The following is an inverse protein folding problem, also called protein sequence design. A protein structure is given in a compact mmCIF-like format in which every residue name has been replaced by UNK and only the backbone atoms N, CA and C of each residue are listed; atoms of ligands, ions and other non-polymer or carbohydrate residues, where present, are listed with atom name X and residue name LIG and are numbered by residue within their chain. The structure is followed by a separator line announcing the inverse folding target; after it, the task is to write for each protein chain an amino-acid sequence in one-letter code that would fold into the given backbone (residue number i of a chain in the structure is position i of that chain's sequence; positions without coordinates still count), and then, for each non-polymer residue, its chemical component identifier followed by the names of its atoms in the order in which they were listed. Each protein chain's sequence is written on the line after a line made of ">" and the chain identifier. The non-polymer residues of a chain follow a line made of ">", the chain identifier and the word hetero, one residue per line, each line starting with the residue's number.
data_IF_658291101956
#
_entry.id   IF_658291101956
#
_cell.length_a   1.000
_cell.length_b   1.000
_cell.length_c   1.000
_cell.angle_alpha   90.00
_cell.angle_beta   90.00
_cell.angle_gamma   90.00
#
_symmetry.space_group_name_H-M   'P 1'
#
loop_
_entity.id
_entity.type
_entity.pdbx_description
1 polymer ?
#
# COMPACT_ATOMS: atom_id res chain seq x y z
N UNK A 1 1.69 -19.88 -19.78
CA UNK A 1 0.34 -18.98 -20.19
C UNK A 1 0.71 -17.72 -19.19
N UNK A 2 -0.14 -16.73 -19.77
CA UNK A 2 -0.21 -15.50 -19.15
C UNK A 2 -1.79 -15.46 -17.86
N UNK A 3 -1.27 -15.28 -16.75
CA UNK A 3 -2.22 -15.46 -15.59
C UNK A 3 -2.77 -14.31 -15.57
N UNK A 4 -4.09 -14.61 -15.52
CA UNK A 4 -5.56 -13.36 -15.29
C UNK A 4 -5.50 -12.85 -14.09
N UNK A 5 -6.11 -11.64 -13.94
CA UNK A 5 -6.26 -11.11 -12.70
C UNK A 5 -7.58 -12.12 -12.03
N UNK A 6 -8.59 -12.74 -12.81
CA UNK A 6 -9.12 -13.57 -12.36
C UNK A 6 -8.85 -14.56 -11.10
N UNK A 7 -7.77 -15.11 -11.98
CA UNK A 7 -6.91 -16.45 -11.32
C UNK A 7 -6.46 -15.95 -9.96
N UNK A 8 -5.57 -14.37 -10.10
CA UNK A 8 -5.05 -14.15 -9.35
C UNK A 8 -5.33 -13.67 -8.13
N UNK A 9 -7.24 -13.03 -8.06
CA UNK A 9 -7.83 -12.94 -6.88
C UNK A 9 -8.24 -14.28 -6.59
N UNK A 10 -8.91 -15.10 -7.22
CA UNK A 10 -8.50 -16.62 -6.70
C UNK A 10 -7.50 -16.91 -5.80
N UNK A 11 -6.16 -16.89 -6.04
CA UNK A 11 -5.36 -17.34 -5.50
C UNK A 11 -5.08 -16.34 -4.20
N UNK A 12 -5.74 -15.67 -3.78
CA UNK A 12 -5.57 -13.83 -2.71
C UNK A 12 -6.49 -14.26 -2.06
N UNK A 13 -7.97 -14.77 -2.08
CA UNK A 13 -9.09 -14.93 -1.48
C UNK A 13 -8.82 -15.56 -0.37
N UNK A 14 -8.28 -16.86 0.03
CA UNK A 14 -7.74 -17.41 1.30
C UNK A 14 -6.48 -16.88 1.81
N UNK A 15 -6.09 -15.60 1.35
CA UNK A 15 -4.74 -14.93 2.10
C UNK A 15 -5.19 -13.53 2.90
N UNK A 16 -5.14 -14.60 4.11
CA UNK A 16 -5.81 -12.79 5.43
C UNK A 16 -4.60 -11.39 5.04
N UNK A 17 -5.37 -10.58 4.93
CA UNK A 17 -4.99 -9.06 4.29
C UNK A 17 -5.85 -7.80 4.33
N UNK A 18 -5.76 -7.09 3.95
CA UNK A 18 -6.99 -6.04 4.03
C UNK A 18 -6.53 -5.26 2.57
N UNK A 19 -7.24 -5.55 1.67
CA UNK A 19 -7.21 -5.00 0.11
C UNK A 19 -8.34 -5.35 -0.44
N UNK A 20 -8.46 -4.51 -0.81
CA UNK A 20 -10.08 -4.95 -1.88
C UNK A 20 -9.78 -5.07 -3.07
N UNK A 21 -10.50 -6.04 -4.08
CA UNK A 21 -10.55 -6.00 -5.05
C UNK A 21 -10.18 -5.22 -6.27
N UNK A 22 -10.47 -3.60 -6.15
CA UNK A 22 -10.49 -2.78 -6.71
C UNK A 22 -9.05 -1.79 -6.47
N UNK A 23 -8.43 -2.08 -5.53
CA UNK A 23 -7.29 -2.12 -4.80
C UNK A 23 -6.00 -2.92 -5.28
N UNK A 24 -6.71 -4.30 -5.32
CA UNK A 24 -5.83 -5.22 -5.92
C UNK A 24 -5.59 -4.98 -7.61
N UNK A 25 -6.85 -4.53 -8.34
CA UNK A 25 -6.61 -4.19 -9.30
C UNK A 25 -5.83 -3.40 -10.17
N UNK A 26 -6.08 -2.03 -9.36
CA UNK A 26 -4.65 -1.14 -9.36
C UNK A 26 -3.26 -2.03 -9.22
N UNK A 27 -3.44 -2.11 -7.88
CA UNK A 27 -1.64 -2.72 -7.89
C UNK A 27 -1.26 -3.93 -9.03
N UNK A 28 -2.28 -4.70 -9.71
CA UNK A 28 -2.29 -5.71 -10.64
C UNK A 28 -1.73 -4.62 -11.96
N UNK A 29 -2.38 -3.77 -12.50
CA UNK A 29 -2.17 -3.22 -13.65
C UNK A 29 -0.90 -2.01 -13.38
N UNK A 30 -0.46 -1.73 -12.55
CA UNK A 30 0.55 -0.77 -12.49
C UNK A 30 2.12 -1.92 -12.41
N UNK A 31 1.93 -3.14 -11.98
CA UNK A 31 2.62 -3.87 -11.73
C UNK A 31 3.15 -4.82 -13.18
N UNK A 32 1.71 -4.65 -14.08
CA UNK A 32 2.37 -4.91 -15.43
C UNK A 32 2.44 -3.63 -16.03
N UNK A 33 2.73 -2.35 -16.03
CA UNK A 33 3.78 -1.64 -16.51
C UNK A 33 5.03 -1.70 -16.18
N UNK A 34 5.68 -2.03 -15.05
CA UNK A 34 7.21 -2.36 -14.89
C UNK A 34 7.72 -3.08 -16.22
N UNK A 35 8.57 -2.95 -16.46
CA UNK A 35 9.16 -3.56 -17.77
C UNK A 35 10.11 -4.48 -16.85
N UNK A 36 10.49 -5.52 -18.16
CA UNK A 36 11.74 -6.52 -17.38
C UNK A 36 13.05 -5.78 -17.40
N UNK A 37 13.46 -6.33 -16.16
CA UNK A 37 14.47 -5.60 -15.69
C UNK A 37 14.61 -4.37 -14.43
N UNK A 38 13.30 -3.87 -14.56
CA UNK A 38 12.70 -3.16 -13.48
C UNK A 38 12.25 -3.62 -12.30
N UNK A 39 11.90 -2.62 -11.01
CA UNK A 39 11.99 -2.81 -9.71
C UNK A 39 10.51 -2.80 -9.30
N UNK A 40 10.02 -2.96 -8.40
CA UNK A 40 8.79 -2.98 -7.63
C UNK A 40 9.10 -3.36 -6.13
N UNK A 41 8.92 -2.81 -5.12
CA UNK A 41 9.35 -2.48 -3.63
C UNK A 41 7.82 -2.39 -3.13
N UNK A 42 7.27 -3.07 -2.01
CA UNK A 42 6.38 -3.37 -1.59
C UNK A 42 6.81 -3.15 0.20
N UNK A 43 6.34 -1.61 0.82
CA UNK A 43 6.75 -2.02 2.38
C UNK A 43 5.50 -2.11 3.28
N UNK A 44 5.63 -2.96 3.83
CA UNK A 44 4.17 -3.60 4.68
C UNK A 44 4.07 -4.83 3.78
N UNK A 45 4.42 -5.81 4.13
CA UNK A 45 3.73 -7.11 3.41
C UNK A 45 3.47 -8.24 3.97
N UNK A 46 3.00 -8.33 5.57
CA UNK A 46 2.33 -8.99 5.89
C UNK A 46 2.27 -10.36 5.90
N UNK A 47 0.92 -10.58 5.29
CA UNK A 47 1.14 -12.23 5.22
C UNK A 47 0.93 -12.76 3.60
N UNK A 48 1.39 -11.33 2.85
CA UNK A 48 1.80 -11.62 1.37
C UNK A 48 0.39 -11.01 0.61
N UNK A 49 -0.74 -10.72 0.96
CA UNK A 49 -1.96 -10.91 0.04
C UNK A 49 -1.49 -9.93 -1.33
N UNK A 50 -1.02 -8.63 -0.84
CA UNK A 50 -0.58 -7.38 -1.94
C UNK A 50 0.89 -7.95 -2.85
N UNK A 51 1.57 -8.51 -2.10
CA UNK A 51 3.33 -9.04 -2.93
C UNK A 51 2.84 -9.96 -4.31
N UNK A 52 1.68 -11.08 -3.63
CA UNK A 52 0.86 -12.20 -4.98
C UNK A 52 0.52 -11.63 -5.81
N UNK A 53 -0.33 -10.61 -5.52
CA UNK A 53 -0.80 -9.84 -7.03
C UNK A 53 0.21 -9.20 -7.54
N UNK A 54 0.72 -8.10 -6.86
CA UNK A 54 2.01 -7.62 -8.03
C UNK A 54 2.85 -8.77 -8.73
N UNK A 55 3.48 -9.66 -7.43
CA UNK A 55 3.97 -10.72 -8.27
C UNK A 55 3.83 -11.70 -9.76
N UNK A 56 2.13 -12.35 -9.25
CA UNK A 56 1.65 -12.62 -10.39
C UNK A 56 1.58 -12.06 -11.66
N UNK A 57 1.47 -10.55 -12.14
CA UNK A 57 1.47 -9.70 -12.61
C UNK A 57 2.82 -9.07 -13.18
N UNK A 58 3.81 -9.37 -12.55
CA UNK A 58 5.01 -8.48 -13.02
C UNK A 58 5.14 -9.31 -13.93
N UNK A 59 6.14 -8.62 -15.14
CA UNK A 59 6.64 -9.09 -16.09
C UNK A 59 7.75 -10.42 -15.55
N UNK A 60 8.76 -11.26 -16.55
CA UNK A 60 9.54 -11.36 -16.64
C UNK A 60 10.70 -11.04 -15.69
N UNK A 61 11.92 -11.03 -15.25
CA UNK A 61 13.18 -10.53 -15.18
C UNK A 61 12.87 -8.64 -14.35
N UNK A 62 11.47 -9.26 -13.30
CA UNK A 62 11.26 -7.99 -12.60
C UNK A 62 11.57 -8.15 -11.36
N UNK A 63 12.47 -7.31 -10.63
CA UNK A 63 13.03 -7.68 -9.38
C UNK A 63 11.48 -7.35 -8.29
N UNK A 64 11.00 -8.14 -8.02
CA UNK A 64 10.11 -7.83 -6.37
C UNK A 64 10.62 -8.18 -5.20
N UNK A 65 11.15 -6.69 -4.48
CA UNK A 65 11.11 -6.69 -3.26
C UNK A 65 10.07 -5.96 -1.97
N UNK A 66 9.78 -7.41 -1.26
CA UNK A 66 9.15 -7.33 -0.06
C UNK A 66 9.53 -6.59 1.19
N UNK A 67 9.21 -5.56 1.65
CA UNK A 67 10.00 -5.42 3.10
C UNK A 67 9.34 -5.17 4.51
N UNK A 68 9.19 -6.40 5.02
CA UNK A 68 8.49 -6.36 5.93
C UNK A 68 9.39 -7.22 6.82
N UNK A 69 9.12 -6.23 8.51
CA UNK A 69 9.80 -6.51 9.61
C UNK A 69 9.56 -7.97 10.38
N UNK A 70 8.37 -8.32 9.81
CA UNK A 70 7.19 -9.21 10.82
C UNK A 70 7.71 -9.47 12.06
N UNK A 71 7.12 -8.02 13.00
CA UNK A 71 7.63 -7.60 13.95
C UNK A 71 6.26 -7.76 15.22
N UNK A 72 5.00 -7.67 14.11
CA UNK A 72 4.02 -8.06 14.97
C UNK A 72 3.02 -6.66 15.11
N UNK A 73 3.96 -5.31 15.03
CA UNK A 73 3.19 -4.05 15.38
C UNK A 73 2.86 -3.68 13.99
N UNK A 74 1.48 -3.04 14.45
CA UNK A 74 1.38 -2.27 12.59
C UNK A 74 0.43 -3.03 11.92
N UNK A 75 0.25 -4.31 12.45
CA UNK A 75 -0.24 -5.37 11.48
C UNK A 75 -1.66 -5.25 10.95
N UNK A 76 -2.41 -4.39 11.52
CA UNK A 76 -4.00 -4.22 10.94
C UNK A 76 -4.62 -3.28 11.80
N UNK A 77 -5.67 -2.81 11.31
CA UNK A 77 -7.10 -1.80 12.00
C UNK A 77 -7.09 -2.44 13.48
N UNK A 78 -6.68 -1.55 14.62
CA UNK A 78 -6.42 -1.46 16.13
C UNK A 78 -5.42 -2.30 16.31
N UNK A 79 -4.82 -3.32 15.44
CA UNK A 79 -3.69 -3.83 16.03
C UNK A 79 -1.86 -3.02 16.11
N UNK A 80 -2.16 -1.94 16.42
CA UNK A 80 -0.70 -1.38 16.89
C UNK A 80 0.61 -1.95 17.56
N UNK A 81 0.24 -2.23 18.47
CA UNK A 81 1.08 -3.21 19.05
C UNK A 81 1.29 -4.19 19.16
N UNK A 82 2.82 -4.63 19.55
CA UNK A 82 3.69 -5.92 18.92
C UNK A 82 3.86 -6.63 19.57
N UNK A 83 3.42 -7.94 19.41
CA UNK A 83 3.40 -9.33 19.81
C UNK A 83 4.14 -10.06 19.16
N UNK A 84 5.67 -11.22 19.79
CA UNK A 84 6.41 -11.35 19.09
C UNK A 84 6.42 -12.60 18.33
N UNK A 85 5.16 -13.37 19.41
CA UNK A 85 4.44 -14.72 18.37
C UNK A 85 3.88 -14.61 17.42
N UNK A 86 2.93 -13.65 17.46
CA UNK A 86 2.33 -13.18 15.96
C UNK A 86 2.93 -12.64 15.38
N UNK A 87 4.36 -12.23 15.71
CA UNK A 87 5.29 -11.32 14.61
C UNK A 87 6.05 -12.45 13.74
N UNK A 88 6.25 -13.92 14.35
CA UNK A 88 7.02 -15.02 13.66
C UNK A 88 5.90 -15.83 13.33
N UNK A 89 5.11 -16.23 13.42
CA UNK A 89 3.95 -16.79 12.41
C UNK A 89 3.46 -16.16 11.22
N UNK A 90 3.37 -14.80 11.18
CA UNK A 90 3.33 -14.37 9.82
C UNK A 90 4.52 -14.02 8.76
N UNK A 91 5.73 -14.12 9.52
CA UNK A 91 6.55 -14.63 8.17
C UNK A 91 6.44 -15.77 8.15
N UNK A 92 6.18 -16.97 9.02
CA UNK A 92 5.86 -17.98 7.68
C UNK A 92 4.49 -18.27 7.24
N UNK A 93 3.55 -17.72 8.00
CA UNK A 93 2.07 -17.61 6.68
C UNK A 93 2.59 -16.65 5.72
N UNK A 94 3.48 -15.97 5.47
CA UNK A 94 3.84 -15.22 4.43
C UNK A 94 4.61 -16.00 3.63
N UNK A 95 5.84 -17.08 4.00
CA UNK A 95 6.26 -17.72 2.82
C UNK A 95 5.66 -18.64 2.11
N UNK A 96 4.75 -19.54 3.09
CA UNK A 96 3.63 -20.31 3.05
C UNK A 96 2.72 -19.89 1.54
N UNK A 97 2.19 -18.59 1.72
CA UNK A 97 1.34 -18.39 0.90
C UNK A 97 1.69 -17.66 -0.71
N UNK A 98 3.37 -16.91 -0.45
CA UNK A 98 3.79 -17.01 -1.60
C UNK A 98 4.18 -18.64 -2.55
N UNK A 99 4.80 -19.54 -1.72
CA UNK A 99 4.86 -21.07 -2.07
C UNK A 99 3.76 -21.37 -2.94
N UNK A 100 2.45 -21.34 -1.47
CA UNK A 100 1.19 -21.65 -2.44
C UNK A 100 0.89 -20.70 -3.61
N UNK A 101 1.28 -19.81 -3.75
CA UNK A 101 0.42 -19.12 -5.07
C UNK A 101 1.57 -19.54 -6.15
N UNK A 102 2.98 -19.75 -5.61
CA UNK A 102 4.16 -20.47 -7.12
C UNK A 102 4.39 -19.45 -7.52
N UNK A 103 4.92 -18.10 -6.50
CA UNK A 103 5.91 -16.77 -6.50
C UNK A 103 6.70 -17.14 -6.04
N UNK A 104 6.78 -17.74 -4.63
CA UNK A 104 8.36 -17.55 -3.73
C UNK A 104 9.44 -17.28 -4.43
N UNK A 105 9.88 -17.97 -5.27
CA UNK A 105 11.00 -18.14 -5.81
C UNK A 105 11.65 -16.39 -6.57
N UNK A 106 10.14 -15.80 -6.66
CA UNK A 106 10.31 -14.52 -7.18
C UNK A 106 10.60 -13.15 -6.51
N UNK A 107 9.78 -13.39 -5.26
CA UNK A 107 10.23 -12.64 -4.26
C UNK A 107 11.20 -12.67 -3.63
N UNK A 108 11.97 -11.47 -3.16
CA UNK A 108 12.95 -11.15 -2.32
C UNK A 108 12.56 -10.58 -1.33
N UNK A 109 12.34 -11.16 -0.10
CA UNK A 109 11.45 -10.86 1.28
C UNK A 109 13.41 -10.11 2.25
N UNK A 110 12.81 -8.88 2.48
CA UNK A 110 14.16 -8.18 3.21
C UNK A 110 13.44 -7.64 4.44
N UNK A 111 13.64 -8.94 5.32
CA UNK A 111 13.48 -8.40 7.10
C UNK A 111 13.42 -7.66 7.77
N UNK A 112 13.13 -6.15 7.53
CA UNK A 112 13.34 -5.31 8.02
C UNK A 112 12.96 -4.22 8.57
N UNK A 113 12.86 -3.42 8.98
CA UNK A 113 12.41 -1.99 9.25
C UNK A 113 12.62 -1.11 8.45
N UNK A 114 12.00 -0.18 7.45
CA UNK A 114 11.92 0.24 6.50
C UNK A 114 12.76 1.30 6.32
N UNK A 115 13.01 1.80 7.87
CA UNK A 115 14.33 2.59 7.92
C UNK A 115 15.80 2.15 7.83
N UNK A 116 15.77 0.80 8.03
CA UNK A 116 16.74 0.16 8.17
C UNK A 116 17.18 -0.76 6.90
N UNK A 117 16.46 -0.77 5.81
CA UNK A 117 15.92 -1.81 4.65
C UNK A 117 16.57 -0.81 3.08
N UNK A 118 17.67 0.06 3.24
CA UNK A 118 17.51 1.02 2.76
C UNK A 118 18.90 0.93 2.07
N UNK A 119 20.15 0.21 2.48
CA UNK A 119 21.13 -0.44 1.82
C UNK A 119 20.62 -2.08 0.84
N UNK A 120 19.66 -2.43 1.62
CA UNK A 120 19.42 -4.11 0.63
C UNK A 120 18.13 -3.86 -0.81
N UNK A 121 18.19 -2.67 -0.97
CA UNK A 121 17.86 -2.16 -2.31
C UNK A 121 18.22 -1.49 -3.15
N UNK A 122 18.54 -1.68 -4.39
CA UNK A 122 19.05 -0.61 -5.33
C UNK A 122 18.41 0.10 -5.47
N UNK A 123 18.93 1.57 -6.33
CA UNK A 123 17.85 2.13 -7.42
C UNK A 123 18.01 2.16 -8.43
N UNK A 124 16.55 2.44 -9.46
CA UNK A 124 15.88 2.93 -9.21
C UNK A 124 14.57 2.17 -8.64
N UNK A 125 13.41 2.90 -8.40
CA UNK A 125 12.00 1.92 -8.12
C UNK A 125 11.39 2.44 -9.38
N UNK A 126 11.38 1.36 -9.97
CA UNK A 126 9.94 1.55 -10.90
C UNK A 126 8.26 2.14 -10.45
N UNK A 127 8.18 1.11 -9.69
CA UNK A 127 6.43 0.74 -8.67
C UNK A 127 7.11 0.60 -7.10
N UNK A 128 6.70 1.51 -6.74
CA UNK A 128 6.47 1.56 -4.66
C UNK A 128 5.18 1.30 -4.03
N UNK A 129 5.20 0.51 -3.59
CA UNK A 129 3.65 0.40 -2.73
C UNK A 129 4.10 0.44 -1.01
N UNK A 130 3.59 1.60 -0.49
CA UNK A 130 3.80 1.75 0.58
C UNK A 130 2.31 1.55 1.94
N UNK A 131 2.45 0.45 2.59
CA UNK A 131 1.15 0.09 3.17
C UNK A 131 1.34 -0.79 4.62
N UNK A 132 2.81 0.04 5.19
CA UNK A 132 3.74 -0.28 6.51
C UNK A 132 2.63 0.25 7.51
N UNK A 133 3.63 1.54 8.03
CA UNK A 133 3.15 2.03 8.76
C UNK A 133 2.26 3.14 9.17
N UNK A 134 0.92 3.25 9.97
CA UNK A 134 -0.28 3.98 9.62
C UNK A 134 0.37 5.34 10.81
N UNK A 135 1.41 5.37 11.61
CA UNK A 135 1.55 6.48 12.51
C UNK A 135 2.56 7.87 11.46
N UNK A 136 1.69 8.76 11.82
CA UNK A 136 2.85 9.79 10.97
C UNK A 136 4.30 9.69 10.79
N UNK A 137 4.62 9.64 11.65
CA UNK A 137 6.26 10.19 11.60
C UNK A 137 7.12 8.94 10.40
N UNK A 138 6.48 7.70 10.78
CA UNK A 138 7.57 6.37 10.01
C UNK A 138 6.59 6.57 8.31
N UNK A 139 5.12 6.71 8.51
CA UNK A 139 4.17 6.71 7.46
C UNK A 139 5.02 8.28 6.20
N UNK A 140 5.37 9.39 6.80
CA UNK A 140 6.51 10.33 6.14
C UNK A 140 7.24 9.98 5.74
N UNK A 141 8.48 9.43 6.54
CA UNK A 141 9.57 8.94 6.52
C UNK A 141 9.72 8.38 5.06
N UNK A 142 8.69 7.22 4.81
CA UNK A 142 8.09 6.25 3.71
C UNK A 142 8.00 7.01 2.71
N UNK A 143 7.27 7.63 2.82
CA UNK A 143 6.93 8.38 1.67
C UNK A 143 7.71 9.18 1.49
N UNK A 144 8.33 10.35 1.94
CA UNK A 144 9.94 10.75 1.41
C UNK A 144 10.90 9.91 1.17
N UNK A 145 11.73 8.91 1.61
CA UNK A 145 12.70 8.71 1.79
C UNK A 145 12.61 7.91 0.30
N UNK A 146 11.53 6.74 0.79
CA UNK A 146 11.97 5.34 -0.78
C UNK A 146 11.20 6.05 -1.54
N UNK A 147 9.78 7.01 -1.74
CA UNK A 147 9.77 7.99 -2.46
C UNK A 147 10.75 8.40 -3.35
N UNK A 148 11.98 8.99 -2.72
CA UNK A 148 12.68 9.50 -3.43
C UNK A 148 13.78 9.12 -3.88
N UNK A 149 13.60 7.87 -4.53
CA UNK A 149 14.18 6.66 -5.18
C UNK A 149 13.34 5.83 -6.05
N UNK A 150 12.09 6.52 -6.78
CA UNK A 150 11.26 6.37 -7.45
C UNK A 150 11.71 7.08 -8.87
N UNK A 151 11.90 6.76 -9.92
CA UNK A 151 12.54 6.83 -10.74
C UNK A 151 11.29 7.80 -11.77
N UNK A 152 12.12 9.25 -12.25
CA UNK A 152 10.97 10.21 -12.65
C UNK A 152 10.44 9.02 -14.46
N UNK A 153 8.45 9.16 -13.89
CA UNK A 153 7.77 8.57 -14.73
C UNK A 153 7.93 6.89 -13.78
N UNK A 154 8.33 6.88 -12.79
CA UNK A 154 7.96 5.97 -11.72
C UNK A 154 6.16 6.34 -11.04
N UNK A 155 5.66 4.73 -10.90
CA UNK A 155 4.79 5.08 -9.74
C UNK A 155 4.78 4.61 -8.28
N UNK A 156 4.01 5.62 -7.15
CA UNK A 156 3.96 5.45 -6.19
C UNK A 156 2.45 5.05 -5.34
N UNK A 157 2.18 4.01 -4.67
CA UNK A 157 0.86 3.37 -4.58
C UNK A 157 1.36 4.31 -2.89
N UNK A 158 -0.11 4.57 -2.57
CA UNK A 158 0.05 4.37 -1.13
C UNK A 158 -1.91 4.25 -0.35
N UNK A 159 -1.52 2.97 0.89
CA UNK A 159 -2.61 2.36 1.10
C UNK A 159 -2.93 3.18 2.20
N UNK A 160 -3.95 3.37 3.19
CA UNK A 160 -4.95 3.69 4.28
C UNK A 160 -4.91 5.83 4.07
N UNK A 161 -4.98 5.83 3.17
CA UNK A 161 -4.78 7.51 2.27
C UNK A 161 -6.31 7.76 2.61
N UNK A 162 -6.65 9.07 3.30
CA UNK A 162 -7.47 9.37 3.66
C UNK A 162 -8.77 8.39 4.41
N UNK A 163 -7.72 7.62 5.03
CA UNK A 163 -8.77 6.54 6.07
C UNK A 163 -8.02 6.85 7.33
N UNK A 164 -6.54 6.52 7.33
CA UNK A 164 -5.74 6.87 8.53
C UNK A 164 -5.31 8.11 8.38
N UNK A 165 -5.38 8.67 9.93
CA UNK A 165 -5.09 10.36 10.22
C UNK A 165 -3.19 10.90 10.38
N UNK A 166 -2.96 9.73 10.52
CA UNK A 166 -1.46 9.84 10.17
C UNK A 166 -0.69 9.63 8.45
N UNK A 167 -1.12 8.59 8.24
CA UNK A 167 -1.07 8.40 6.83
C UNK A 167 -1.57 9.80 5.48
N UNK A 168 -2.97 9.90 5.96
CA UNK A 168 -3.29 11.40 5.62
C UNK A 168 -2.55 12.53 6.04
N UNK A 169 -2.14 12.65 6.68
CA UNK A 169 -1.11 13.95 7.00
C UNK A 169 -0.12 14.02 6.35
N UNK A 170 0.66 12.71 6.57
CA UNK A 170 1.66 12.80 6.09
C UNK A 170 1.93 12.83 4.06
N UNK A 171 0.78 12.51 3.93
CA UNK A 171 0.64 12.65 2.38
C UNK A 171 -0.10 14.39 2.54
N UNK A 172 -0.61 14.90 3.07
CA UNK A 172 -0.94 16.33 2.76
C UNK A 172 0.78 17.31 3.28
N UNK A 173 1.57 16.63 3.72
CA UNK A 173 2.69 17.28 4.00
C UNK A 173 3.77 17.14 2.91
N UNK A 174 3.62 15.90 2.46
CA UNK A 174 5.18 15.34 1.29
C UNK A 174 4.56 16.03 -0.24
N UNK A 175 3.02 15.63 -0.41
CA UNK A 175 2.18 15.21 -1.64
C UNK A 175 1.67 16.08 -2.46
N UNK A 176 0.74 16.44 -1.36
CA UNK A 176 -0.19 17.68 -2.00
C UNK A 176 0.49 19.34 -2.60
N UNK A 177 1.28 19.68 -2.14
CA UNK A 177 1.69 20.93 -3.06
C UNK A 177 3.21 20.67 -3.66
N UNK A 178 4.08 19.41 -3.15
CA UNK A 178 5.18 19.51 -3.44
C UNK A 178 5.80 19.34 -5.19
N UNK A 179 6.76 19.88 -5.87
CA UNK A 179 6.67 19.26 -7.11
C UNK A 179 7.23 18.35 -8.10
N UNK A 180 7.12 17.03 -7.38
CA UNK A 180 7.63 15.96 -7.74
C UNK A 180 6.95 14.98 -7.70
N UNK A 181 5.25 15.03 -7.77
CA UNK A 181 4.29 14.00 -7.41
C UNK A 181 3.00 14.97 -8.19
N UNK A 182 2.32 13.94 -9.20
CA UNK A 182 1.18 14.05 -9.54
C UNK A 182 0.14 13.23 -8.78
N UNK A 183 -0.52 13.54 -8.42
CA UNK A 183 -1.92 12.82 -7.61
C UNK A 183 -2.97 12.17 -8.80
N UNK A 184 -2.65 11.08 -9.29
CA UNK A 184 -3.40 10.79 -10.75
C UNK A 184 -4.22 10.14 -10.23
N UNK A 185 -5.63 9.59 -8.73
CA UNK A 185 -6.33 9.84 -8.22
C UNK A 185 -6.43 8.24 -7.30
N UNK A 186 -7.41 7.71 -6.80
CA UNK A 186 -7.70 6.99 -5.65
C UNK A 186 -8.27 5.46 -6.28
N UNK A 187 -8.02 4.14 -5.46
CA UNK A 187 -9.05 3.25 -5.45
C UNK A 187 -8.97 3.28 -3.92
N UNK A 188 -10.82 3.61 -3.73
CA UNK A 188 -10.64 3.50 -1.96
C UNK A 188 -9.62 4.79 -1.58
N UNK A 189 -9.02 3.55 -0.03
CA UNK A 189 -8.58 4.44 0.57
C UNK A 189 -6.66 3.86 -0.09
N UNK A 190 -6.51 3.43 -1.35
CA UNK A 190 -5.69 3.48 -1.59
C UNK A 190 -5.48 4.81 -2.83
N UNK A 191 -4.10 5.44 -2.69
CA UNK A 191 -3.47 6.60 -3.92
C UNK A 191 -2.71 6.06 -4.32
N UNK A 192 -2.94 6.74 -5.81
CA UNK A 192 -1.66 6.79 -7.04
C UNK A 192 -1.00 8.14 -6.91
N UNK A 193 0.24 8.08 -7.36
CA UNK A 193 1.00 9.51 -7.85
C UNK A 193 2.38 8.87 -8.77
N UNK A 194 1.94 9.82 -9.85
CA UNK A 194 3.15 9.72 -10.83
C UNK A 194 4.15 10.41 -10.35
N UNK A 195 5.57 10.08 -10.59
CA UNK A 195 6.89 10.56 -10.52
C UNK A 195 6.80 11.69 -11.73
N UNK A 196 6.92 13.04 -11.10
CA UNK A 196 7.35 13.69 -12.77
C UNK A 196 7.45 15.38 -11.69
N UNK A 197 7.89 16.30 -12.82
CA UNK A 197 8.34 17.41 -12.30
C UNK A 197 6.42 17.98 -12.64
N UNK A 198 6.10 19.40 -11.68
CA UNK A 198 4.95 19.56 -11.91
C UNK A 198 5.65 21.24 -11.57
N UNK A 199 4.79 22.21 -12.46
CA UNK A 199 4.65 23.51 -12.17
C UNK A 199 3.80 24.26 -11.87
N UNK A 200 3.65 25.31 -11.15
CA UNK A 200 2.83 26.16 -10.27
C UNK A 200 1.21 25.78 -10.66
N UNK A 201 0.84 25.74 -11.89
CA UNK A 201 -0.81 25.37 -12.00
C UNK A 201 -0.81 24.16 -11.62
N UNK A 202 -0.48 23.01 -12.09
CA UNK A 202 -0.14 21.77 -12.22
C UNK A 202 -0.57 20.96 -10.54
N UNK A 203 0.54 22.19 -9.46
CA UNK A 203 0.89 21.93 -7.55
C UNK A 203 -0.79 22.44 -7.29
N UNK A 204 -1.32 23.29 -7.83
CA UNK A 204 -2.09 24.17 -7.37
C UNK A 204 -3.24 23.34 -7.42
N UNK A 205 -3.58 22.45 -8.92
CA UNK A 205 -4.74 21.35 -9.28
C UNK A 205 -4.09 20.24 -8.35
N UNK A 206 -3.01 19.81 -7.82
CA UNK A 206 -2.45 19.03 -7.39
C UNK A 206 -3.40 18.55 -5.70
N UNK A 207 -3.35 19.96 -5.28
CA UNK A 207 -3.95 20.13 -3.91
C UNK A 207 -5.09 20.58 -4.01
N UNK A 208 -5.89 21.08 -4.67
CA UNK A 208 -7.80 20.73 -5.25
C UNK A 208 -7.96 19.76 -5.28
N UNK A 209 -7.19 18.59 -6.23
CA UNK A 209 -7.76 17.36 -6.47
C UNK A 209 -8.03 17.03 -4.63
N UNK A 210 -6.42 16.24 -4.60
CA UNK A 210 -6.83 15.78 -2.47
C UNK A 210 -7.49 16.64 -1.81
N UNK A 211 -7.68 17.76 -1.80
CA UNK A 211 -8.91 18.50 -0.97
C UNK A 211 -9.94 18.15 -1.50
N UNK A 212 -10.39 17.70 -2.42
CA UNK A 212 -11.50 16.87 -3.02
C UNK A 212 -12.08 15.80 -2.27
N UNK A 213 -11.05 14.96 -1.94
CA UNK A 213 -11.28 13.69 -0.85
C UNK A 213 -11.42 13.58 0.12
N UNK A 214 -11.62 15.06 0.54
CA UNK A 214 -11.77 15.76 2.37
C UNK A 214 -13.03 15.15 3.32
N UNK A 215 -13.93 15.26 1.86
CA UNK A 215 -15.35 14.91 2.50
C UNK A 215 -15.74 13.26 2.99
N UNK A 216 -14.58 12.45 1.83
CA UNK A 216 -14.68 10.82 2.52
C UNK A 216 -13.54 10.77 3.82
N UNK A 217 -12.96 11.58 3.66
CA UNK A 217 -12.18 11.02 5.03
C UNK A 217 -12.96 11.47 5.78
N UNK A 218 -13.47 12.86 6.28
CA UNK A 218 -14.16 12.68 6.67
C UNK A 218 -15.53 11.56 7.50
N UNK A 219 -16.19 11.36 6.50
CA UNK A 219 -16.90 9.74 6.43
C UNK A 219 -16.50 8.83 7.42
N UNK A 220 -14.81 8.43 6.49
CA UNK A 220 -14.53 7.19 7.28
C UNK A 220 -14.01 7.78 9.00
N UNK A 221 -13.61 9.01 8.91
CA UNK A 221 -13.41 8.73 10.67
C UNK A 221 -14.75 8.73 11.43
N UNK A 222 -15.52 9.35 10.67
CA UNK A 222 -16.93 9.19 11.64
C UNK A 222 -17.59 7.76 11.68
N UNK A 223 -17.38 6.70 10.58
CA UNK A 223 -17.16 5.33 10.51
C UNK A 223 -16.60 4.84 11.72
N UNK A 224 -15.11 5.08 11.88
CA UNK A 224 -14.35 4.72 12.54
C UNK A 224 -14.81 4.83 13.88
N UNK A 225 -15.27 6.24 14.24
CA UNK A 225 -15.52 6.46 16.06
C UNK A 225 -17.04 5.38 15.93
N UNK A 226 -17.78 5.34 15.38
CA UNK A 226 -18.88 4.59 15.78
C UNK A 226 -18.65 2.73 15.78
N UNK A 227 -17.56 2.11 14.59
CA UNK A 227 -17.04 0.78 15.25
C UNK A 227 -16.43 1.09 16.44
N UNK A 228 -15.34 1.58 16.72
CA UNK A 228 -14.75 2.04 18.41
C UNK A 228 -15.71 2.45 19.24
N UNK A 229 -16.95 2.83 18.92
CA UNK A 229 -18.01 3.11 20.49
C UNK A 229 -18.81 2.28 20.29
N UNK A 230 -18.82 1.00 19.57
CA UNK A 230 -19.64 -0.23 19.65
C UNK A 230 -20.88 -0.20 18.83
N UNK A 231 -20.96 1.04 17.59
CA UNK A 231 -22.22 1.38 17.37
C UNK A 231 -21.93 1.29 15.99
N UNK A 232 -21.38 0.01 15.79
CA UNK A 232 -21.25 -0.14 14.27
C UNK A 232 -22.21 -0.78 13.33
N UNK A 233 -23.51 -1.19 14.04
CA UNK A 233 -24.93 -1.17 13.49
C UNK A 233 -25.20 0.02 12.52
N UNK A 234 -25.23 1.21 13.26
CA UNK A 234 -25.35 2.64 12.80
C UNK A 234 -25.05 3.00 11.47
N UNK A 235 -23.67 2.18 11.04
CA UNK A 235 -23.01 2.74 9.73
C UNK A 235 -23.49 2.49 8.51
N UNK A 236 -24.55 1.44 8.26
CA UNK A 236 -25.46 1.02 7.32
C UNK A 236 -26.31 1.82 7.02
N UNK A 237 -26.61 3.22 7.79
CA UNK A 237 -27.18 3.98 7.82
C UNK A 237 -26.27 5.41 6.76
N UNK A 238 -25.23 5.23 6.48
CA UNK A 238 -24.00 5.81 5.58
C UNK A 238 -23.58 5.24 4.70
N UNK A 239 -24.27 3.96 4.40
CA UNK A 239 -24.15 2.76 3.55
C UNK A 239 -22.95 2.02 3.28
N UNK A 240 -22.20 1.83 4.69
CA UNK A 240 -20.70 0.69 5.23
C UNK A 240 -21.72 -0.34 5.81
N UNK A 241 -21.03 -1.41 5.41
CA UNK A 241 -20.98 -3.00 6.07
C UNK A 241 -20.09 -2.69 7.54
N UNK A 242 -20.69 -2.91 8.45
CA UNK A 242 -20.22 -2.95 9.82
C UNK A 242 -19.60 -4.01 9.93
N UNK A 243 -19.52 -5.17 8.70
CA UNK A 243 -18.31 -6.36 9.01
C UNK A 243 -17.31 -5.92 8.83
N UNK A 244 -16.68 -4.80 7.78
CA UNK A 244 -16.00 -4.55 7.00
C UNK A 244 -14.95 -3.57 7.47
N UNK A 245 -13.82 -3.03 7.44
CA UNK A 245 -13.19 -2.09 8.22
C UNK A 245 -13.15 -0.91 6.77
N UNK A 246 -13.73 0.76 7.14
CA UNK A 246 -13.67 1.58 6.23
C UNK A 246 -12.29 1.63 5.19
N UNK A 247 -12.19 1.13 4.08
CA UNK A 247 -11.50 1.26 2.99
C UNK A 247 -11.48 2.30 2.22
#
# INVERSE_FOLDING_TARGET
>A
MSTTFAETLSDVAGVEGWMTDDQARRLWDRAREVPSGGRIVEIGSFRGRSMIVLARSAHDGVELVAIDPHAGNDRGPQEIEGYVEEAAEDHVVFNANLERAGVRDRVRHVRAMSDAAHDDVDDPIDLLYIDGAHRYGPARTDIRDWGDRVRPGGTMLIHDSFSSVGVTLAIARELAVGPRWRYVGRSQSMTEYRRERLGVKARIANAVHQGLELPWFARNLVIKALIVARLGAVTRLLGHDPETWPY
#
